data_IF_905942442223
#
_entry.id   IF_905942442223
#
_cell.length_a   1.000
_cell.length_b   1.000
_cell.length_c   1.000
_cell.angle_alpha   90.00
_cell.angle_beta   90.00
_cell.angle_gamma   90.00
#
_symmetry.space_group_name_H-M   'P 1'
#
loop_
_entity.id
_entity.type
_entity.pdbx_description
1 polymer ?
#
# COMPACT_ATOMS: atom_id res chain seq x y z
N UNK A 1 25.29 -18.78 36.51
CA UNK A 1 24.55 -19.28 36.20
C UNK A 1 23.54 -18.09 35.86
N UNK A 2 23.58 -17.92 34.11
CA UNK A 2 22.53 -16.37 34.06
C UNK A 2 21.57 -17.16 32.64
N UNK A 3 21.25 -18.16 32.12
CA UNK A 3 20.70 -18.76 30.83
C UNK A 3 19.37 -18.96 31.06
N UNK A 4 18.40 -18.11 32.35
CA UNK A 4 16.71 -18.92 32.56
C UNK A 4 16.32 -17.59 31.61
N UNK A 5 16.82 -15.83 31.94
CA UNK A 5 16.23 -14.81 31.58
C UNK A 5 16.26 -14.73 30.06
N UNK A 6 17.28 -15.17 29.27
CA UNK A 6 18.28 -14.70 27.57
C UNK A 6 16.52 -15.95 27.08
N UNK A 7 16.32 -16.88 27.23
CA UNK A 7 14.91 -17.94 26.38
C UNK A 7 13.72 -17.40 26.36
N UNK A 8 13.41 -16.58 28.00
CA UNK A 8 11.93 -16.04 27.99
C UNK A 8 12.23 -15.01 27.70
N UNK A 9 13.07 -13.61 27.24
CA UNK A 9 12.75 -12.99 26.49
C UNK A 9 13.10 -13.13 24.86
N UNK A 10 13.61 -14.38 24.46
CA UNK A 10 13.91 -14.75 23.13
C UNK A 10 12.46 -15.00 22.68
N UNK A 11 11.81 -15.96 23.88
CA UNK A 11 10.61 -16.72 23.15
C UNK A 11 9.58 -15.13 23.13
N UNK A 12 9.77 -14.25 23.91
CA UNK A 12 8.78 -13.26 24.02
C UNK A 12 9.02 -12.71 22.66
N UNK A 13 10.48 -11.86 22.69
CA UNK A 13 10.43 -11.82 20.83
C UNK A 13 9.98 -12.56 19.68
N UNK A 14 9.99 -13.74 19.71
CA UNK A 14 9.24 -14.86 18.71
C UNK A 14 7.89 -14.84 18.81
N UNK A 15 7.17 -14.69 20.07
CA UNK A 15 6.32 -14.60 19.89
C UNK A 15 5.59 -13.12 19.51
N UNK A 16 6.47 -11.87 19.34
CA UNK A 16 6.39 -10.71 18.84
C UNK A 16 6.95 -10.79 17.29
N UNK A 17 7.71 -11.49 17.08
CA UNK A 17 7.43 -12.10 15.46
C UNK A 17 6.13 -12.22 15.11
N UNK A 18 5.55 -11.92 15.14
CA UNK A 18 3.77 -11.80 14.42
C UNK A 18 4.10 -11.68 13.14
N UNK A 19 4.27 -12.34 12.13
CA UNK A 19 4.20 -12.57 10.93
C UNK A 19 5.04 -11.89 9.97
N UNK A 20 6.34 -12.17 9.44
CA UNK A 20 7.18 -10.88 8.36
C UNK A 20 6.19 -11.50 7.01
N UNK A 21 4.74 -10.21 6.85
CA UNK A 21 4.00 -10.34 5.96
C UNK A 21 3.88 -9.74 4.98
N UNK A 22 4.44 -10.40 3.70
CA UNK A 22 4.74 -9.83 2.66
C UNK A 22 3.75 -8.32 2.62
N UNK A 23 4.14 -6.86 2.21
CA UNK A 23 3.28 -6.29 2.23
C UNK A 23 3.13 -6.01 0.32
N UNK A 24 1.48 -6.02 0.72
CA UNK A 24 0.97 -6.22 -0.55
C UNK A 24 0.11 -4.67 -0.68
N UNK A 25 0.02 -4.46 -1.97
CA UNK A 25 -0.09 -2.88 -2.20
C UNK A 25 -1.04 -3.57 -3.76
N UNK A 26 -2.20 -3.14 -3.33
CA UNK A 26 -3.84 -3.19 -4.20
C UNK A 26 -4.01 -1.93 -4.89
N UNK A 27 -4.44 -1.75 -6.00
CA UNK A 27 -4.95 -0.74 -6.90
C UNK A 27 -6.30 -0.51 -6.25
N UNK A 28 -7.21 0.10 -5.97
CA UNK A 28 -8.81 0.04 -5.55
C UNK A 28 -9.14 1.30 -6.25
N UNK A 29 -10.22 1.43 -6.33
CA UNK A 29 -11.51 2.78 -6.52
C UNK A 29 -12.63 3.10 -5.37
N UNK A 30 -12.81 4.37 -5.20
CA UNK A 30 -13.63 4.60 -4.19
C UNK A 30 -14.97 5.79 -4.88
N UNK A 31 -16.28 5.52 -4.77
CA UNK A 31 -16.86 6.28 -5.21
C UNK A 31 -16.72 7.53 -4.68
N UNK A 32 -16.98 8.87 -5.68
CA UNK A 32 -16.87 10.33 -5.61
C UNK A 32 -18.25 10.86 -6.13
N UNK A 33 -18.06 11.92 -5.96
CA UNK A 33 -19.16 13.00 -6.17
C UNK A 33 -18.99 12.85 -7.62
N UNK A 34 -20.33 13.41 -8.83
CA UNK A 34 -20.16 13.62 -10.30
C UNK A 34 -19.86 12.38 -10.79
N UNK A 35 -20.43 10.95 -10.02
CA UNK A 35 -20.12 9.73 -11.04
C UNK A 35 -18.62 9.65 -11.60
N UNK A 36 -17.67 10.24 -10.97
CA UNK A 36 -16.38 9.66 -10.76
C UNK A 36 -15.76 8.50 -9.61
N UNK A 37 -14.85 8.48 -9.98
CA UNK A 37 -14.02 6.89 -8.90
C UNK A 37 -12.72 7.42 -8.63
N UNK A 38 -12.56 8.59 -7.27
CA UNK A 38 -11.07 7.94 -7.03
C UNK A 38 -10.09 6.48 -6.86
N UNK A 39 -8.75 6.62 -7.47
CA UNK A 39 -8.02 5.87 -7.76
C UNK A 39 -7.25 5.95 -6.17
N UNK A 40 -7.18 5.05 -5.39
CA UNK A 40 -6.07 4.91 -3.89
C UNK A 40 -5.41 3.48 -3.99
N UNK A 41 -4.27 3.12 -3.37
CA UNK A 41 -3.47 2.80 -3.06
C UNK A 41 -3.84 1.99 -1.74
N UNK A 42 -4.22 0.45 -1.39
CA UNK A 42 -4.88 -0.03 -0.03
C UNK A 42 -3.36 -0.65 -0.29
N UNK A 43 -2.47 -0.14 0.85
CA UNK A 43 -1.15 -1.07 1.62
C UNK A 43 -1.41 -1.83 2.92
N UNK A 44 -1.09 -3.06 2.58
CA UNK A 44 -1.31 -4.14 4.12
C UNK A 44 0.07 -4.63 4.04
N UNK A 45 0.89 -4.59 5.63
CA UNK A 45 -0.14 -3.94 6.82
C UNK A 45 0.24 -2.58 6.47
N UNK A 46 -0.70 -1.71 7.11
CA UNK A 46 -0.43 0.12 7.33
C UNK A 46 0.89 0.23 7.75
N UNK A 47 1.37 1.56 6.85
CA UNK A 47 2.80 1.85 6.89
C UNK A 47 2.61 2.83 7.87
N UNK A 48 3.95 3.32 8.39
CA UNK A 48 3.82 4.87 9.20
C UNK A 48 4.32 5.88 8.29
N UNK A 49 2.85 6.84 8.57
CA UNK A 49 3.23 7.98 7.54
C UNK A 49 3.82 8.91 8.20
N UNK A 50 4.98 9.93 7.77
CA UNK A 50 5.58 10.82 8.86
C UNK A 50 5.14 12.25 8.55
N UNK A 51 3.79 12.31 7.44
CA UNK A 51 3.21 13.44 6.82
C UNK A 51 2.13 13.48 8.03
N UNK A 52 1.67 12.48 7.60
CA UNK A 52 0.16 12.18 8.94
C UNK A 52 0.46 11.93 10.32
N UNK A 53 1.72 11.76 10.18
CA UNK A 53 2.03 10.84 11.97
C UNK A 53 1.15 9.53 12.62
N UNK A 54 0.86 8.90 11.63
CA UNK A 54 0.25 7.93 11.92
C UNK A 54 0.56 6.76 10.85
N UNK A 55 -0.04 5.10 11.51
CA UNK A 55 0.08 4.41 10.37
C UNK A 55 -1.27 4.51 9.37
N UNK A 56 -0.79 4.39 8.00
CA UNK A 56 -1.49 4.28 6.87
C UNK A 56 -1.93 3.42 6.27
N UNK A 57 -3.27 3.17 5.95
CA UNK A 57 -3.64 2.06 5.02
C UNK A 57 -3.86 2.43 3.32
N UNK A 58 -4.35 3.71 3.35
CA UNK A 58 -5.15 3.93 1.97
C UNK A 58 -4.36 5.21 1.78
N UNK A 59 -3.55 5.21 0.80
CA UNK A 59 -3.11 6.35 -0.11
C UNK A 59 -3.89 6.99 -1.28
N UNK A 60 -4.45 8.04 -1.38
CA UNK A 60 -4.93 8.94 -2.17
C UNK A 60 -4.21 9.39 -2.97
N UNK A 61 -4.10 9.10 -5.18
CA UNK A 61 -3.72 9.35 -5.65
C UNK A 61 -4.20 10.28 -6.25
N UNK A 62 -5.33 11.12 -5.70
CA UNK A 62 -5.73 12.45 -6.48
C UNK A 62 -6.17 12.03 -7.90
N UNK A 63 -6.24 10.80 -8.52
CA UNK A 63 -6.93 10.56 -9.89
C UNK A 63 -8.09 10.65 -9.57
N UNK A 64 -9.01 10.23 -10.82
CA UNK A 64 -10.27 10.02 -10.76
C UNK A 64 -10.27 9.16 -12.58
N UNK A 65 -11.35 8.20 -12.63
CA UNK A 65 -11.81 7.75 -13.71
C UNK A 65 -13.39 8.03 -13.30
N UNK A 66 -13.75 8.10 -14.97
CA UNK A 66 -15.21 8.22 -14.86
C UNK A 66 -15.97 6.97 -14.71
N UNK A 67 -17.41 6.93 -13.72
CA UNK A 67 -17.66 5.63 -13.66
C UNK A 67 -18.28 4.60 -14.61
N UNK A 68 -19.24 5.37 -16.10
CA UNK A 68 -19.41 5.48 -16.79
C UNK A 68 -19.03 6.30 -18.55
N UNK A 69 -18.20 5.80 -18.62
CA UNK A 69 -17.77 7.25 -19.65
C UNK A 69 -18.31 6.97 -21.25
N UNK A 70 -18.84 7.68 -20.96
CA UNK A 70 -20.10 7.83 -22.45
C UNK A 70 -19.18 8.69 -23.87
N UNK A 71 -18.18 9.35 -23.77
CA UNK A 71 -17.68 10.53 -25.17
C UNK A 71 -16.45 9.49 -24.98
N UNK A 72 -15.87 9.52 -26.33
CA UNK A 72 -14.45 8.79 -26.44
C UNK A 72 -13.51 9.41 -25.61
N UNK A 73 -13.41 10.33 -25.57
CA UNK A 73 -12.02 11.18 -24.52
C UNK A 73 -12.35 10.67 -22.90
N UNK A 74 -13.67 10.74 -22.44
CA UNK A 74 -13.81 9.82 -21.68
C UNK A 74 -13.16 8.59 -21.52
N UNK A 75 -13.51 7.41 -22.24
CA UNK A 75 -12.73 6.62 -22.21
C UNK A 75 -11.05 6.58 -22.57
N UNK A 76 -10.63 7.60 -23.70
CA UNK A 76 -9.21 7.66 -22.97
C UNK A 76 -8.80 8.07 -21.96
N UNK A 77 -9.44 9.27 -21.32
CA UNK A 77 -8.92 9.63 -20.14
C UNK A 77 -8.81 8.47 -18.92
N UNK A 78 -9.86 7.80 -18.82
CA UNK A 78 -10.14 6.27 -18.69
C UNK A 78 -8.41 5.68 -18.74
N UNK A 79 -8.61 5.35 -20.02
CA UNK A 79 -7.43 4.59 -19.91
C UNK A 79 -6.18 5.13 -19.70
N UNK A 80 -5.56 6.48 -19.95
CA UNK A 80 -4.19 7.43 -19.66
C UNK A 80 -4.04 6.72 -18.30
N UNK A 81 -5.25 7.46 -17.34
CA UNK A 81 -5.77 7.26 -15.75
C UNK A 81 -4.55 6.06 -14.91
N UNK A 82 -5.77 4.97 -15.38
CA UNK A 82 -5.95 3.52 -15.10
C UNK A 82 -4.03 3.38 -15.22
N UNK A 83 -3.48 3.30 -16.39
CA UNK A 83 -1.79 2.93 -17.09
C UNK A 83 -1.07 4.28 -15.99
N UNK A 84 -1.32 5.00 -15.91
CA UNK A 84 -0.83 6.15 -14.87
C UNK A 84 -0.75 5.24 -13.49
N UNK A 85 -1.85 5.12 -13.36
CA UNK A 85 -2.12 4.47 -11.92
C UNK A 85 -1.21 3.12 -11.49
N UNK A 86 -1.27 2.30 -12.49
CA UNK A 86 -0.48 1.31 -12.69
C UNK A 86 1.24 1.33 -12.42
N UNK A 87 1.95 2.14 -13.23
CA UNK A 87 2.82 2.64 -13.01
C UNK A 87 3.22 2.77 -11.84
N UNK A 88 2.83 3.89 -11.00
CA UNK A 88 2.50 4.55 -9.57
C UNK A 88 2.72 3.06 -8.79
N UNK A 89 1.55 2.37 -9.10
CA UNK A 89 1.81 0.81 -8.41
C UNK A 89 2.44 0.23 -8.15
N UNK A 90 3.60 0.45 -9.41
CA UNK A 90 4.66 -0.70 -9.81
C UNK A 90 6.23 0.30 -9.01
N UNK A 91 5.66 1.64 -9.24
CA UNK A 91 6.87 1.87 -8.42
C UNK A 91 7.11 2.19 -6.64
N UNK A 92 5.90 2.10 -6.52
CA UNK A 92 5.39 1.33 -4.81
C UNK A 92 5.66 -0.04 -4.59
N UNK A 93 5.22 -0.75 -5.39
CA UNK A 93 6.07 -2.50 -4.91
C UNK A 93 7.38 -2.35 -5.45
N UNK A 94 8.05 -1.75 -6.10
CA UNK A 94 9.71 -1.83 -6.24
C UNK A 94 10.40 -1.08 -4.97
N UNK A 95 9.76 0.07 -4.38
CA UNK A 95 10.43 0.60 -2.86
C UNK A 95 9.86 -0.14 -1.84
N UNK A 96 8.95 -0.49 -1.75
CA UNK A 96 8.85 -2.33 -1.08
C UNK A 96 9.53 -3.16 -0.66
N UNK A 97 9.69 -3.33 -1.96
CA UNK A 97 10.96 -4.76 -1.67
C UNK A 97 12.42 -4.78 -1.62
N UNK A 98 12.93 -3.42 -2.21
CA UNK A 98 13.94 -2.49 -1.58
C UNK A 98 14.13 -2.90 -0.24
N UNK A 99 13.25 -2.49 0.25
CA UNK A 99 13.00 -2.17 1.56
C UNK A 99 13.52 -3.56 2.09
N UNK A 100 12.46 -4.51 1.84
CA UNK A 100 12.41 -5.74 2.33
C UNK A 100 14.13 -6.48 2.29
N UNK A 101 14.46 -6.21 1.44
CA UNK A 101 15.52 -6.85 1.06
C UNK A 101 16.88 -6.20 2.67
N UNK A 102 16.48 -5.69 3.18
CA UNK A 102 17.46 -4.32 4.11
C UNK A 102 17.19 -5.52 5.72
N UNK A 103 16.13 -6.26 5.70
CA UNK A 103 16.01 -6.81 6.54
C UNK A 103 15.69 -8.23 7.00
N UNK A 104 16.42 -8.85 5.93
CA UNK A 104 16.79 -10.09 5.71
C UNK A 104 18.34 -10.07 6.90
N UNK A 105 18.54 -10.18 8.21
CA UNK A 105 19.21 -10.86 9.03
C UNK A 105 18.96 -11.97 9.79
#
# INVERSE_FOLDING_TARGET
MVKPFICVLMILMITLKKGERMRKVKLRTKKISNGRKSLYLDVYPPVWDSTAKKFTRKYYLKLFVYEAPVSLDMKQHNKEILYLAEIILAKHQLNLHDLNQYWKF
#
